data_IF_200104493732
#
_entry.id   IF_200104493732
#
_cell.length_a   1.000
_cell.length_b   1.000
_cell.length_c   1.000
_cell.angle_alpha   90.00
_cell.angle_beta   90.00
_cell.angle_gamma   90.00
#
_symmetry.space_group_name_H-M   'P 1'
#
loop_
_entity.id
_entity.type
_entity.pdbx_description
1 polymer ?
#
# COMPACT_ATOMS: atom_id res chain seq x y z
N UNK A 1 9.94 -7.38 -5.27
CA UNK A 1 9.03 -6.33 -5.78
C UNK A 1 7.19 -6.26 -5.77
N UNK A 2 6.97 -7.30 -6.64
CA UNK A 2 5.43 -7.76 -6.75
C UNK A 2 5.01 -8.03 -4.86
N UNK A 3 5.67 -8.87 -4.45
CA UNK A 3 5.09 -9.17 -3.38
C UNK A 3 5.04 -7.97 -2.22
N UNK A 4 5.79 -7.24 -2.76
CA UNK A 4 5.86 -5.96 -1.48
C UNK A 4 4.20 -5.10 -1.54
N UNK A 5 4.18 -5.10 -2.84
CA UNK A 5 2.97 -4.53 -3.48
C UNK A 5 1.75 -5.06 -3.42
N UNK A 6 1.43 -6.57 -3.05
CA UNK A 6 0.66 -7.29 -2.73
C UNK A 6 0.28 -6.94 -0.90
N UNK A 7 1.41 -6.75 -0.21
CA UNK A 7 1.33 -6.80 1.04
C UNK A 7 0.69 -5.77 1.41
N UNK A 8 0.86 -4.51 0.96
CA UNK A 8 0.82 -3.37 0.75
C UNK A 8 -0.72 -2.76 0.15
N UNK A 9 -1.37 -3.79 -0.42
CA UNK A 9 -2.45 -3.96 -0.97
C UNK A 9 -3.62 -4.11 -0.08
N UNK A 10 -3.00 -5.46 0.45
CA UNK A 10 -3.85 -6.13 1.68
C UNK A 10 -3.63 -5.66 2.79
N UNK A 11 -2.76 -4.37 3.11
CA UNK A 11 -2.61 -3.49 4.38
C UNK A 11 -3.60 -2.50 4.00
N UNK A 12 -3.96 -2.06 2.74
CA UNK A 12 -5.29 -1.13 2.89
C UNK A 12 -6.80 -1.24 3.23
N UNK A 13 -6.71 -2.71 2.41
CA UNK A 13 -8.24 -3.78 3.02
C UNK A 13 -7.81 -3.93 4.46
N UNK A 14 -6.96 -3.98 4.97
CA UNK A 14 -7.41 -4.26 6.48
C UNK A 14 -7.92 -2.54 7.17
N UNK A 15 -7.30 -1.57 7.06
CA UNK A 15 -6.83 -0.38 8.15
C UNK A 15 -8.62 0.02 7.39
N UNK A 16 -8.79 0.98 6.16
CA UNK A 16 -9.85 1.38 5.35
C UNK A 16 -11.21 1.08 5.19
N UNK A 17 -11.39 -0.60 5.77
CA UNK A 17 -12.96 -1.09 5.06
C UNK A 17 -12.50 -1.78 3.63
N UNK A 18 -13.44 -3.04 3.48
CA UNK A 18 -13.36 -3.86 2.78
C UNK A 18 -12.99 -3.97 1.28
N UNK A 19 -13.85 -2.71 0.49
CA UNK A 19 -13.59 -2.49 -0.88
C UNK A 19 -13.04 -1.71 -0.91
N UNK A 20 -12.58 -1.21 -2.54
CA UNK A 20 -11.61 -0.78 -3.20
C UNK A 20 -11.85 -0.48 -4.70
N UNK A 21 -12.19 0.49 -5.63
CA UNK A 21 -11.69 1.03 -6.29
C UNK A 21 -10.56 0.70 -7.07
N UNK A 22 -10.18 0.09 -8.02
CA UNK A 22 -8.48 0.14 -8.75
C UNK A 22 -7.89 1.50 -8.73
N UNK A 23 -8.90 2.78 -9.03
CA UNK A 23 -8.16 4.09 -9.06
C UNK A 23 -8.16 4.75 -7.41
N UNK A 24 -8.62 4.43 -6.84
CA UNK A 24 -8.11 4.54 -5.40
C UNK A 24 -7.10 4.10 -4.86
N UNK A 25 -7.03 2.85 -5.06
CA UNK A 25 -6.05 1.34 -4.69
C UNK A 25 -4.49 2.52 -5.64
N UNK A 26 -4.55 2.60 -7.11
CA UNK A 26 -3.37 3.64 -7.43
C UNK A 26 -2.74 4.87 -6.89
N UNK A 27 -3.63 5.69 -6.47
CA UNK A 27 -3.84 6.83 -6.09
C UNK A 27 -2.55 6.72 -4.60
N UNK A 28 -3.31 5.35 -3.82
CA UNK A 28 -2.92 4.92 -2.57
C UNK A 28 -1.33 4.56 -2.37
N UNK A 29 -0.91 3.62 -3.51
CA UNK A 29 -0.25 3.04 -4.18
C UNK A 29 1.18 3.46 -4.28
N UNK A 30 1.22 4.51 -5.52
CA UNK A 30 2.00 5.41 -6.62
C UNK A 30 2.61 4.43 -7.43
N UNK A 31 2.25 3.50 -7.68
CA UNK A 31 2.40 2.94 -8.93
C UNK A 31 1.85 2.67 -10.35
N UNK A 32 2.59 2.47 -11.36
CA UNK A 32 1.86 2.64 -12.67
C UNK A 32 0.68 2.05 -12.95
N UNK A 33 -0.06 1.91 -13.42
CA UNK A 33 -1.61 1.37 -13.40
C UNK A 33 -1.60 -0.35 -14.20
N UNK A 34 -0.29 -0.62 -15.10
CA UNK A 34 -0.09 -1.58 -15.59
C UNK A 34 0.65 -2.60 -14.53
N UNK A 35 1.45 -2.20 -13.59
CA UNK A 35 1.89 -2.76 -12.74
C UNK A 35 0.84 -3.45 -11.58
N UNK A 36 0.06 -2.29 -11.27
CA UNK A 36 -1.01 -2.26 -10.45
C UNK A 36 -2.05 -3.23 -10.82
N UNK A 37 -2.30 -3.16 -12.28
CA UNK A 37 -2.99 -4.42 -12.88
C UNK A 37 -2.58 -5.80 -12.91
N UNK A 38 -1.23 -5.92 -13.29
CA UNK A 38 -0.83 -7.45 -13.25
C UNK A 38 -0.87 -8.04 -11.81
N UNK A 39 -0.04 -7.20 -10.79
CA UNK A 39 -0.47 -7.24 -9.76
C UNK A 39 -2.20 -8.24 -8.88
N UNK A 40 -3.15 -7.03 -9.40
CA UNK A 40 -4.36 -7.38 -8.54
C UNK A 40 -4.69 -9.10 -10.22
N UNK A 41 -4.28 -8.92 -10.90
CA UNK A 41 -5.23 -10.35 -11.73
C UNK A 41 -4.14 -11.48 -11.37
N UNK A 42 -3.22 -11.60 -10.47
CA UNK A 42 -2.87 -12.35 -10.24
C UNK A 42 -2.93 -12.77 -8.42
N UNK A 43 -3.53 -11.52 -7.74
CA UNK A 43 -4.09 -11.71 -6.63
C UNK A 43 -5.60 -12.16 -7.03
N UNK A 44 -6.18 -12.14 -7.76
CA UNK A 44 -7.36 -12.60 -8.04
C UNK A 44 -7.53 -13.88 -8.63
N UNK A 45 -6.53 -14.48 -9.75
CA UNK A 45 -6.05 -15.35 -10.07
C UNK A 45 -5.80 -16.68 -8.27
N UNK A 46 -5.20 -15.69 -7.69
CA UNK A 46 -4.89 -17.19 -6.63
C UNK A 46 -6.23 -16.83 -5.53
N UNK A 47 -7.17 -15.91 -5.53
CA UNK A 47 -8.17 -16.44 -4.68
C UNK A 47 -7.89 -15.20 -3.17
N UNK A 48 -7.21 -14.40 -3.64
CA UNK A 48 -6.96 -13.82 -2.17
C UNK A 48 -7.66 -12.15 -2.43
N UNK A 49 -7.56 -11.90 -3.23
CA UNK A 49 -8.97 -10.66 -3.38
C UNK A 49 -10.03 -11.28 -4.61
N UNK A 50 -11.35 -10.83 -4.44
CA UNK A 50 -12.70 -11.53 -5.13
C UNK A 50 -13.38 -9.90 -6.03
N UNK A 51 -13.84 -10.02 -6.52
CA UNK A 51 -14.72 -8.85 -7.24
C UNK A 51 -16.05 -8.97 -6.40
N UNK A 52 -16.87 -8.05 -5.51
CA UNK A 52 -18.08 -7.94 -5.01
C UNK A 52 -18.86 -6.53 -5.75
N UNK A 53 -19.53 -6.23 -6.36
CA UNK A 53 -20.45 -5.25 -6.93
C UNK A 53 -19.74 -4.21 -7.52
N UNK A 54 -18.38 -4.79 -8.75
CA UNK A 54 -18.18 -3.95 -8.94
C UNK A 54 -16.59 -3.89 -8.51
N UNK A 55 -16.09 -3.79 -7.37
CA UNK A 55 -15.36 -3.57 -6.02
C UNK A 55 -14.26 -4.43 -5.60
N UNK A 56 -12.81 -4.56 -5.38
CA UNK A 56 -12.35 -5.60 -5.03
C UNK A 56 -12.70 -5.67 -3.32
N UNK A 57 -12.61 -6.76 -3.40
CA UNK A 57 -12.76 -7.32 -1.91
C UNK A 57 -11.85 -8.06 -1.21
N UNK A 58 -11.39 -8.45 -0.22
CA UNK A 58 -10.16 -9.02 0.18
C UNK A 58 -10.92 -9.89 0.83
N UNK A 59 -10.48 -11.44 0.48
CA UNK A 59 -11.31 -12.66 1.12
C UNK A 59 -10.21 -13.09 2.12
N UNK A 60 -11.17 -14.11 3.03
CA UNK A 60 -11.04 -14.51 3.98
C UNK A 60 -9.21 -15.21 4.24
N UNK A 61 -8.72 -15.49 2.43
CA UNK A 61 -7.66 -16.69 2.49
C UNK A 61 -6.58 -15.19 2.46
N UNK A 62 -7.04 -13.82 1.68
CA UNK A 62 -6.35 -12.52 1.99
C UNK A 62 -5.89 -12.48 3.46
N UNK A 63 -6.83 -12.21 4.10
CA UNK A 63 -6.96 -11.63 5.63
C UNK A 63 -5.79 -12.82 6.51
N UNK A 64 -5.32 -14.19 6.33
CA UNK A 64 -4.81 -14.81 7.07
C UNK A 64 -3.77 -14.68 6.07
N UNK A 65 -2.97 -14.54 4.91
CA UNK A 65 -2.13 -14.38 4.59
C UNK A 65 -1.81 -13.14 5.03
N UNK A 66 -1.65 -12.08 4.86
CA UNK A 66 -1.99 -10.55 5.79
C UNK A 66 -0.94 -11.01 7.26
N UNK A 67 -1.91 -11.71 8.05
CA UNK A 67 -1.58 -11.98 9.41
C UNK A 67 -0.66 -12.97 10.00
N UNK A 68 -0.15 -13.84 8.48
CA UNK A 68 1.00 -14.51 8.69
C UNK A 68 2.44 -13.82 8.23
N UNK A 69 1.75 -12.51 7.57
CA UNK A 69 3.26 -11.57 6.76
C UNK A 69 3.72 -10.39 8.16
N UNK A 70 4.86 -10.24 7.62
CA UNK A 70 5.50 -9.07 8.13
C UNK A 70 5.09 -7.74 8.29
N UNK A 71 3.82 -7.65 7.28
CA UNK A 71 3.34 -6.57 7.53
C UNK A 71 1.57 -7.02 8.43
N UNK A 72 1.63 -7.65 9.44
CA UNK A 72 0.36 -8.04 10.19
C UNK A 72 0.18 -7.06 10.76
N UNK A 73 1.29 -6.15 11.37
CA UNK A 73 1.43 -4.76 12.79
C UNK A 73 1.71 -3.91 12.07
N UNK A 74 1.72 -3.79 10.46
CA UNK A 74 2.18 -2.74 9.76
C UNK A 74 0.59 -1.57 9.70
N UNK A 75 1.00 -0.27 10.03
CA UNK A 75 -0.60 0.62 9.78
C UNK A 75 -0.12 1.85 9.12
N UNK A 76 -1.19 2.42 8.32
CA UNK A 76 -0.79 3.91 7.98
C UNK A 76 -1.04 4.90 8.85
N UNK A 77 -0.08 5.21 9.09
CA UNK A 77 0.12 6.90 10.02
C UNK A 77 -0.26 8.12 9.49
N UNK A 78 -1.67 8.42 9.32
CA UNK A 78 -2.44 9.68 8.73
C UNK A 78 -1.41 11.26 9.43
N UNK A 79 -1.45 10.90 10.49
CA UNK A 79 -0.52 12.14 11.55
C UNK A 79 1.00 12.22 10.85
N UNK A 80 1.91 11.76 10.06
CA UNK A 80 2.60 12.19 10.32
C UNK A 80 3.13 12.84 8.69
N UNK A 81 1.66 12.99 7.57
CA UNK A 81 1.80 13.90 6.73
C UNK A 81 1.71 15.53 6.95
N UNK A 82 2.73 15.84 6.93
CA UNK A 82 2.44 17.78 7.59
C UNK A 82 2.21 18.54 6.12
N UNK A 83 1.28 17.51 5.33
CA UNK A 83 1.31 18.44 3.95
C UNK A 83 -0.25 18.21 3.99
N UNK A 84 -0.57 19.19 5.01
CA UNK A 84 -1.95 19.81 4.63
C UNK A 84 -1.68 20.85 3.00
N UNK A 85 -2.95 20.36 1.88
CA UNK A 85 -2.73 20.97 0.72
C UNK A 85 -2.32 22.36 0.35
N UNK A 86 -1.37 23.05 1.27
CA UNK A 86 -1.42 24.55 0.99
C UNK A 86 -0.44 24.34 0.02
N UNK A 87 -0.77 24.69 -1.43
CA UNK A 87 -0.40 25.21 -2.89
C UNK A 87 0.61 25.68 -3.04
N UNK A 88 1.48 26.20 -1.87
CA UNK A 88 2.88 27.07 -2.54
C UNK A 88 3.94 26.18 -2.54
N UNK A 89 4.09 26.23 -3.45
CA UNK A 89 5.25 25.50 -4.13
C UNK A 89 6.60 25.90 -3.70
N UNK A 90 7.14 24.57 -2.98
CA UNK A 90 8.94 24.87 -2.62
C UNK A 90 9.31 25.66 -2.70
N UNK A 91 10.18 26.48 -1.96
CA UNK A 91 11.01 27.25 -2.54
C UNK A 91 12.17 26.33 -3.27
N UNK A 92 13.06 26.86 -4.45
CA UNK A 92 14.24 26.15 -4.97
C UNK A 92 15.26 26.29 -4.25
N UNK A 93 15.42 27.65 -3.04
CA UNK A 93 16.82 27.29 -2.20
C UNK A 93 16.81 26.84 -0.95
N UNK A 94 15.99 25.58 -0.67
CA UNK A 94 15.61 25.04 0.18
C UNK A 94 15.69 23.66 -0.69
N UNK A 95 17.17 22.66 0.17
CA UNK A 95 16.86 21.25 0.86
C UNK A 95 15.70 20.33 1.10
N UNK A 96 15.01 19.71 0.48
CA UNK A 96 13.90 19.13 0.99
C UNK A 96 14.03 18.10 1.88
N UNK A 97 14.06 18.29 3.60
CA UNK A 97 14.33 17.20 3.96
C UNK A 97 13.75 16.17 4.36
N UNK A 98 14.32 14.85 3.83
CA UNK A 98 13.26 13.72 3.68
C UNK A 98 12.89 13.53 4.90
N UNK A 99 11.39 13.81 5.09
CA UNK A 99 10.68 13.48 6.38
C UNK A 99 10.02 12.19 6.70
N UNK A 100 10.44 10.91 7.51
CA UNK A 100 9.80 9.93 7.21
C UNK A 100 10.52 8.51 6.75
N UNK A 101 12.06 8.36 7.50
CA UNK A 101 12.26 7.22 7.42
C UNK A 101 11.29 5.97 8.06
N UNK A 102 10.99 5.22 7.78
CA UNK A 102 10.56 4.28 8.53
C UNK A 102 11.72 4.13 9.65
N UNK A 103 10.69 3.72 11.06
CA UNK A 103 11.88 3.59 12.65
C UNK A 103 12.01 2.63 12.52
N UNK A 104 11.77 1.28 11.29
CA UNK A 104 12.75 0.22 11.07
C UNK A 104 13.91 0.66 10.42
N UNK A 105 15.31 0.48 11.06
CA UNK A 105 16.89 0.63 9.69
C UNK A 105 16.42 -1.14 9.01
N UNK A 106 16.40 -1.08 7.87
CA UNK A 106 17.37 -1.79 7.01
C UNK A 106 18.31 -2.46 7.35
N UNK A 107 19.00 -3.64 8.59
CA UNK A 107 19.85 -3.87 8.33
C UNK A 107 20.35 -5.33 7.34
N UNK A 108 20.72 -4.70 6.32
CA UNK A 108 20.65 -5.66 5.33
C UNK A 108 21.45 -6.84 5.65
N UNK A 109 21.07 -8.05 5.07
CA UNK A 109 21.36 -9.09 5.34
C UNK A 109 22.88 -9.65 4.99
N UNK A 110 23.98 -9.64 5.93
CA UNK A 110 25.39 -9.80 6.42
C UNK A 110 25.12 -11.07 6.18
N UNK A 111 25.91 -11.82 4.65
CA UNK A 111 26.62 -12.66 4.36
C UNK A 111 26.17 -13.65 5.51
#
# INVERSE_FOLDING_TARGET
MDEYIELLILVYFKEYGQNYSIFDLKEKIGVSLAMLNNVLDNMLEIGILCINNNLLEITQSGRVLLGNSEMETYSFCEDNFPISYNIEKWPIDKVYPIQGFSKNKWRGSGK
#
